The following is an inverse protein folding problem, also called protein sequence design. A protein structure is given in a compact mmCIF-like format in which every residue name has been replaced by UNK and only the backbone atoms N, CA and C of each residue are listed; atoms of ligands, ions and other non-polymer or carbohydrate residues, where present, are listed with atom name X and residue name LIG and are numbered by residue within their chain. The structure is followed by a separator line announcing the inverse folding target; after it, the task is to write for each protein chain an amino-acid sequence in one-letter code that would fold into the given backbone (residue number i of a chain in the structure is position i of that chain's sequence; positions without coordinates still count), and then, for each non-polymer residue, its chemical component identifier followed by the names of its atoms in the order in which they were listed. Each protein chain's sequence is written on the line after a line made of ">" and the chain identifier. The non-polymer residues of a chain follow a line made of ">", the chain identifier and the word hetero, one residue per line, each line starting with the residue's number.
data_IF_372486815752
#
_entry.id   IF_372486815752
#
_cell.length_a   1.000
_cell.length_b   1.000
_cell.length_c   1.000
_cell.angle_alpha   90.00
_cell.angle_beta   90.00
_cell.angle_gamma   90.00
#
_symmetry.space_group_name_H-M   'P 1'
#
loop_
_entity.id
_entity.type
_entity.pdbx_description
1 polymer ?
#
# COMPACT_ATOMS: atom_id res chain seq x y z
N UNK A 1 0.13 10.59 8.47
CA UNK A 1 -1.77 10.69 9.08
C UNK A 1 -1.65 11.58 10.09
N UNK A 2 -1.72 10.62 11.17
CA UNK A 2 -1.77 10.99 12.81
C UNK A 2 -0.80 11.38 13.09
N UNK A 3 0.87 11.15 12.84
CA UNK A 3 1.69 11.51 13.18
C UNK A 3 1.95 12.59 12.91
N UNK A 4 1.07 13.12 11.72
CA UNK A 4 1.52 14.61 10.81
C UNK A 4 0.14 15.41 11.43
N UNK A 5 -0.94 14.67 12.18
CA UNK A 5 -1.62 15.37 12.66
C UNK A 5 -1.71 15.95 14.19
N UNK A 6 -0.04 14.96 15.13
CA UNK A 6 0.26 15.80 15.77
C UNK A 6 1.10 16.72 15.80
N UNK A 7 1.72 16.62 14.89
CA UNK A 7 3.16 17.72 14.48
C UNK A 7 2.39 18.48 13.81
N UNK A 8 1.19 18.58 12.99
CA UNK A 8 0.56 19.89 12.70
C UNK A 8 -0.54 20.61 14.00
N UNK A 9 -1.17 19.82 14.81
CA UNK A 9 -1.58 20.43 15.77
C UNK A 9 -0.47 21.38 16.64
N UNK A 10 0.77 20.51 16.81
CA UNK A 10 1.67 21.22 17.60
C UNK A 10 2.15 22.89 16.65
N UNK A 11 2.23 22.69 15.33
CA UNK A 11 2.21 24.16 13.92
C UNK A 11 1.29 24.62 13.72
N UNK A 12 0.19 24.04 13.71
CA UNK A 12 -1.14 25.18 13.20
C UNK A 12 -2.37 25.03 13.86
N UNK A 13 -2.49 24.14 15.06
CA UNK A 13 -3.67 24.62 16.24
C UNK A 13 -3.85 25.82 16.78
N UNK A 14 -3.48 26.95 16.45
CA UNK A 14 -3.64 28.24 16.68
C UNK A 14 -5.69 28.39 16.27
N UNK A 15 -6.08 27.72 15.48
CA UNK A 15 -7.10 28.12 14.87
C UNK A 15 -8.06 26.88 14.47
N UNK A 16 -7.89 25.88 14.66
CA UNK A 16 -9.02 25.09 14.37
C UNK A 16 -8.80 23.84 15.54
N UNK A 17 -10.05 23.95 16.28
CA UNK A 17 -10.61 22.99 17.42
C UNK A 17 -11.33 21.51 17.44
N UNK A 18 -11.70 21.65 15.96
CA UNK A 18 -12.31 20.55 15.48
C UNK A 18 -11.52 19.18 16.13
N UNK A 19 -10.26 19.04 15.44
CA UNK A 19 -9.93 17.90 15.71
C UNK A 19 -9.55 17.73 16.63
N UNK A 20 -9.02 18.49 17.60
CA UNK A 20 -8.45 18.25 19.13
C UNK A 20 -10.08 17.66 20.16
N UNK A 21 -11.09 18.49 19.78
CA UNK A 21 -11.90 17.76 20.09
C UNK A 21 -12.31 16.05 20.33
N UNK A 22 -12.22 16.08 18.62
CA UNK A 22 -12.71 14.50 18.50
C UNK A 22 -11.75 13.73 18.90
N UNK A 23 -10.39 13.98 18.97
CA UNK A 23 -9.49 13.13 19.50
C UNK A 23 -9.38 13.01 20.96
N UNK A 24 -9.79 14.10 21.78
CA UNK A 24 -9.88 13.64 23.57
C UNK A 24 -11.55 13.78 23.30
N UNK A 25 -12.68 13.12 22.65
CA UNK A 25 -13.35 12.55 22.97
C UNK A 25 -13.20 10.79 22.57
N UNK A 26 -12.60 10.57 21.67
CA UNK A 26 -12.15 9.03 21.10
C UNK A 26 -11.55 8.42 22.25
N UNK A 27 -10.26 9.54 22.46
CA UNK A 27 -9.67 8.72 24.04
C UNK A 27 -10.10 8.64 25.17
N UNK A 28 -11.02 9.75 25.20
CA UNK A 28 -11.83 9.64 26.58
C UNK A 28 -12.66 8.43 26.75
N UNK A 29 -13.04 8.09 25.38
CA UNK A 29 -14.48 6.82 25.25
C UNK A 29 -13.48 5.80 25.25
N UNK A 30 -11.97 4.99 24.77
CA UNK A 30 -11.56 4.01 24.44
C UNK A 30 -10.53 4.35 25.96
N UNK A 31 -10.02 4.99 26.45
CA UNK A 31 -9.47 4.27 27.76
C UNK A 31 -9.97 4.85 28.87
N UNK A 32 -11.15 6.00 28.98
CA UNK A 32 -11.41 6.57 30.18
C UNK A 32 -12.96 6.38 30.32
N UNK A 33 -14.15 5.85 29.61
CA UNK A 33 -15.10 5.33 29.83
C UNK A 33 -16.03 6.35 29.33
N UNK A 34 -15.19 7.27 28.62
CA UNK A 34 -15.98 8.85 28.42
C UNK A 34 -15.82 9.81 29.71
N UNK A 35 -15.28 9.67 30.50
CA UNK A 35 -14.58 10.74 31.40
C UNK A 35 -13.68 11.52 31.11
N UNK A 36 -13.59 12.67 30.32
CA UNK A 36 -12.56 13.95 29.92
C UNK A 36 -12.34 14.28 31.34
N UNK A 37 -12.53 14.23 32.14
CA UNK A 37 -12.12 14.55 33.45
C UNK A 37 -10.69 14.12 34.38
N UNK A 38 -10.99 12.26 34.16
CA UNK A 38 -9.91 11.25 34.34
C UNK A 38 -8.67 11.53 33.37
N UNK A 39 -9.33 11.93 32.13
CA UNK A 39 -8.34 12.22 30.74
C UNK A 39 -7.31 13.18 31.60
N UNK A 40 -8.00 13.85 31.57
CA UNK A 40 -7.37 15.62 31.63
C UNK A 40 -6.04 15.15 32.96
N UNK A 41 -6.76 14.71 34.25
CA UNK A 41 -5.62 13.71 35.25
C UNK A 41 -4.63 13.29 35.09
N UNK A 42 -5.13 12.33 33.74
CA UNK A 42 -3.92 11.44 33.19
C UNK A 42 -2.66 12.49 33.00
N UNK A 43 -2.78 13.20 31.50
CA UNK A 43 -2.59 13.78 31.30
C UNK A 43 -1.18 14.78 32.46
N UNK A 44 -2.06 15.36 33.02
CA UNK A 44 -1.62 16.35 34.26
C UNK A 44 -0.05 15.78 34.88
N UNK A 45 -0.89 14.39 35.35
CA UNK A 45 -0.46 13.66 36.32
C UNK A 45 1.29 13.20 35.67
N UNK A 46 1.45 13.18 34.47
CA UNK A 46 2.32 12.58 33.08
C UNK A 46 2.99 13.61 32.09
N UNK A 47 2.66 14.86 32.76
CA UNK A 47 3.42 16.23 31.94
C UNK A 47 4.30 16.18 31.55
N UNK A 48 5.55 15.74 32.78
CA UNK A 48 6.89 15.70 32.26
C UNK A 48 7.38 14.44 31.17
N UNK A 49 6.60 13.59 30.79
CA UNK A 49 6.41 12.72 29.81
C UNK A 49 5.80 13.58 28.34
N UNK A 50 5.93 14.40 28.43
CA UNK A 50 4.88 15.54 27.05
C UNK A 50 6.17 16.28 26.71
N UNK A 51 7.28 16.27 27.16
CA UNK A 51 8.83 16.95 27.44
C UNK A 51 9.14 17.01 25.87
N UNK A 52 9.49 15.81 25.28
CA UNK A 52 9.98 15.05 24.11
C UNK A 52 9.04 14.53 22.85
N UNK A 53 9.45 14.62 22.06
CA UNK A 53 8.35 13.42 21.20
C UNK A 53 9.07 12.18 21.30
N UNK A 54 9.81 11.67 21.98
CA UNK A 54 10.20 10.52 22.28
C UNK A 54 9.97 9.56 23.30
N UNK A 55 9.84 10.92 24.39
CA UNK A 55 8.62 10.65 25.81
C UNK A 55 7.71 10.71 25.67
N UNK A 56 6.95 11.39 24.44
CA UNK A 56 5.40 11.00 24.03
C UNK A 56 5.27 10.05 22.96
N UNK A 57 6.09 9.70 22.15
CA UNK A 57 5.87 8.35 21.77
C UNK A 57 5.84 7.12 22.98
N UNK A 58 6.38 7.30 23.25
CA UNK A 58 6.79 6.16 25.03
C UNK A 58 5.70 6.21 25.51
N UNK A 59 5.03 7.22 26.03
CA UNK A 59 4.12 7.40 26.98
C UNK A 59 2.26 6.95 25.46
N UNK A 60 2.58 6.95 24.55
CA UNK A 60 1.23 6.77 24.12
C UNK A 60 1.63 5.06 23.35
N UNK A 61 2.76 4.56 22.64
CA UNK A 61 2.91 3.39 23.27
C UNK A 61 2.40 2.35 24.64
N UNK A 62 2.61 3.30 25.60
CA UNK A 62 2.07 1.94 26.72
C UNK A 62 1.43 2.08 27.35
N UNK A 63 0.37 3.72 27.08
CA UNK A 63 -1.00 4.01 27.50
C UNK A 63 -1.98 3.94 26.63
N UNK A 64 -1.63 4.20 25.35
CA UNK A 64 -2.63 4.28 24.13
C UNK A 64 -2.35 3.46 22.75
N UNK A 65 -2.26 2.15 22.98
CA UNK A 65 -1.51 1.48 21.64
C UNK A 65 -2.71 1.85 20.65
N UNK A 66 -3.50 1.55 20.54
CA UNK A 66 -4.23 2.07 19.13
C UNK A 66 -4.12 3.31 18.66
N UNK A 67 -3.79 4.18 19.42
CA UNK A 67 -3.40 5.71 19.10
C UNK A 67 -1.81 5.64 18.41
N UNK A 68 -1.10 4.88 19.11
CA UNK A 68 0.29 4.91 18.65
C UNK A 68 0.06 3.95 17.47
N UNK A 69 -0.11 2.81 17.38
CA UNK A 69 -0.55 1.83 16.01
C UNK A 69 -1.03 3.03 14.88
N UNK A 70 -2.26 4.10 15.50
CA UNK A 70 -2.56 4.47 14.29
C UNK A 70 -1.63 5.75 13.85
N UNK A 71 -0.53 6.58 14.80
CA UNK A 71 0.23 7.56 14.62
C UNK A 71 1.57 6.91 13.54
N UNK A 72 2.07 5.07 14.16
CA UNK A 72 2.70 4.77 13.41
C UNK A 72 2.58 4.38 11.68
N UNK A 73 1.66 3.58 11.53
CA UNK A 73 0.72 3.53 10.60
C UNK A 73 0.35 4.65 9.54
N UNK A 74 0.01 5.80 10.38
CA UNK A 74 0.22 6.88 9.48
C UNK A 74 1.71 7.51 8.64
N UNK A 75 2.92 7.46 9.85
CA UNK A 75 4.22 7.92 9.44
C UNK A 75 4.38 6.72 8.33
N UNK A 76 4.44 5.33 8.36
CA UNK A 76 4.76 4.51 7.50
C UNK A 76 3.77 4.71 6.27
N UNK A 77 2.45 5.18 5.79
CA UNK A 77 1.48 5.65 5.25
C UNK A 77 2.62 6.60 4.30
N UNK A 78 2.64 7.73 5.06
CA UNK A 78 3.41 8.94 4.19
C UNK A 78 4.71 8.75 3.70
N UNK A 79 5.59 7.64 3.74
CA UNK A 79 6.45 6.66 3.33
C UNK A 79 6.37 6.24 1.99
N UNK A 80 4.80 5.65 2.00
CA UNK A 80 4.40 4.80 0.49
C UNK A 80 4.24 5.55 -0.54
N UNK A 81 5.31 4.82 -1.33
CA UNK A 81 4.67 5.40 -2.71
C UNK A 81 3.49 5.05 -3.92
N UNK A 82 2.97 3.34 -3.85
CA UNK A 82 2.26 3.06 -4.00
C UNK A 82 2.16 1.85 -3.49
N UNK A 83 1.19 0.60 -4.40
CA UNK A 83 0.39 -0.75 -3.49
C UNK A 83 1.77 -1.60 -3.58
N UNK A 84 2.80 -1.41 -3.78
CA UNK A 84 3.94 -2.55 -3.55
C UNK A 84 4.38 -2.23 -1.69
N UNK A 85 4.54 -0.72 -1.86
CA UNK A 85 4.36 -0.54 -0.50
C UNK A 85 3.45 -0.57 0.53
N UNK A 86 2.25 -0.26 -0.15
CA UNK A 86 1.25 -0.86 0.86
C UNK A 86 0.78 -2.62 1.28
N UNK A 87 1.25 -3.43 0.11
CA UNK A 87 1.54 -4.36 0.28
C UNK A 87 2.90 -4.69 1.68
N UNK A 88 3.91 -4.28 1.55
CA UNK A 88 4.95 -3.93 2.58
C UNK A 88 4.44 -3.63 4.02
N UNK A 89 3.93 -2.48 4.05
CA UNK A 89 3.12 -2.07 4.96
C UNK A 89 2.31 -2.90 5.92
N UNK A 90 1.66 -4.02 5.31
CA UNK A 90 0.61 -5.00 6.07
C UNK A 90 1.70 -5.89 6.73
N UNK A 91 2.85 -6.05 6.20
CA UNK A 91 4.09 -7.23 6.67
C UNK A 91 5.04 -6.73 7.59
N UNK A 92 4.75 -5.24 8.28
CA UNK A 92 5.23 -4.51 9.50
C UNK A 92 5.50 -5.29 10.54
N UNK A 93 6.13 -5.54 11.33
CA UNK A 93 5.68 -6.77 12.46
C UNK A 93 6.11 -5.75 13.74
N UNK A 94 6.23 -4.42 13.93
CA UNK A 94 5.83 -3.64 15.17
C UNK A 94 4.44 -3.46 14.49
N UNK A 95 3.89 -3.09 13.12
CA UNK A 95 2.43 -2.76 13.11
C UNK A 95 1.58 -4.01 13.52
N UNK A 96 2.37 -5.43 13.31
CA UNK A 96 1.47 -6.32 13.57
C UNK A 96 1.27 -6.99 15.17
N UNK A 97 2.76 -6.42 15.37
CA UNK A 97 2.52 -7.14 17.37
C UNK A 97 1.77 -6.12 18.25
N UNK A 98 1.69 -4.97 17.42
CA UNK A 98 0.52 -3.31 18.21
C UNK A 98 -0.59 -3.85 17.82
N UNK A 99 -1.02 -4.52 16.60
CA UNK A 99 -2.59 -4.82 16.38
C UNK A 99 -2.42 -6.25 17.06
N UNK A 100 -2.20 -6.74 17.51
CA UNK A 100 -2.32 -8.20 18.53
C UNK A 100 -2.25 -7.81 19.87
N UNK A 101 -2.07 -6.58 20.40
CA UNK A 101 -1.86 -6.27 21.43
C UNK A 101 -3.27 -5.31 21.77
N UNK A 102 -3.89 -4.48 20.79
CA UNK A 102 -4.78 -4.10 21.24
C UNK A 102 -5.88 -4.91 21.08
N UNK A 103 -6.93 -4.35 22.71
CA UNK A 103 -8.19 -5.45 23.14
C UNK A 103 -9.27 -5.08 21.81
N UNK A 104 -9.95 -6.04 21.25
CA UNK A 104 -10.79 -5.86 20.37
C UNK A 104 -12.34 -4.68 20.82
N UNK A 105 -12.07 -4.91 22.11
CA UNK A 105 -13.13 -3.48 22.49
C UNK A 105 -13.16 -2.12 22.39
N UNK A 106 -12.01 -1.97 22.24
CA UNK A 106 -11.52 -0.60 21.65
C UNK A 106 -11.03 -0.13 19.97
N UNK A 107 -11.28 -1.64 19.17
CA UNK A 107 -11.55 -1.12 18.07
C UNK A 107 -13.37 -1.29 17.50
N UNK A 108 -13.92 -1.86 18.59
CA UNK A 108 -15.23 -1.55 18.50
C UNK A 108 -15.92 0.05 18.41
N UNK A 109 -15.01 0.42 19.59
CA UNK A 109 -15.36 1.71 20.38
C UNK A 109 -14.91 2.25 19.28
N UNK A 110 -13.63 2.51 18.59
CA UNK A 110 -13.53 2.96 17.01
C UNK A 110 -14.55 3.33 16.18
N UNK A 111 -14.77 2.37 15.65
CA UNK A 111 -15.53 1.81 14.38
C UNK A 111 -16.92 2.35 15.00
N UNK A 112 -17.58 2.06 16.16
CA UNK A 112 -18.79 3.21 16.60
C UNK A 112 -18.59 4.37 16.43
N UNK A 113 -17.40 5.17 16.77
CA UNK A 113 -17.13 6.60 17.25
C UNK A 113 -17.15 6.91 15.49
N UNK A 114 -16.00 6.37 14.53
CA UNK A 114 -16.14 6.44 13.56
C UNK A 114 -17.11 6.45 12.38
N UNK A 115 -17.98 5.65 12.47
CA UNK A 115 -19.49 5.15 11.64
C UNK A 115 -19.93 6.56 12.29
N UNK A 116 -20.00 6.85 13.44
CA UNK A 116 -21.12 8.08 13.79
C UNK A 116 -20.76 9.42 13.34
N UNK A 117 -19.25 9.75 13.13
CA UNK A 117 -18.66 10.77 12.65
C UNK A 117 -18.19 10.76 10.87
N UNK A 118 -18.42 9.90 10.35
CA UNK A 118 -17.83 9.97 9.33
C UNK A 118 -17.99 10.83 8.41
N UNK A 119 -18.92 11.75 8.06
CA UNK A 119 -19.33 12.69 7.27
C UNK A 119 -18.91 14.35 7.98
N UNK A 120 -18.50 14.15 8.88
CA UNK A 120 -17.41 15.12 9.93
C UNK A 120 -16.54 15.08 9.36
N UNK A 121 -15.89 13.76 9.69
CA UNK A 121 -14.20 13.80 8.87
C UNK A 121 -14.22 13.76 7.84
N UNK A 122 -14.67 13.17 6.55
CA UNK A 122 -15.14 13.56 5.50
C UNK A 122 -14.97 14.90 4.71
N UNK A 123 -16.14 15.51 5.55
CA UNK A 123 -16.06 17.34 5.48
C UNK A 123 -14.23 17.97 5.47
N UNK A 124 -14.48 17.90 6.75
CA UNK A 124 -12.94 18.36 7.49
C UNK A 124 -11.56 17.70 6.41
N UNK A 125 -11.47 16.72 5.51
CA UNK A 125 -10.98 16.07 5.12
C UNK A 125 -10.57 16.71 3.34
N UNK A 126 -11.95 17.19 3.10
CA UNK A 126 -12.11 17.89 1.89
C UNK A 126 -11.79 18.90 1.89
N UNK A 127 -12.10 19.61 2.93
CA UNK A 127 -12.22 21.25 3.56
C UNK A 127 -10.66 21.25 3.81
N UNK A 128 -9.42 20.50 4.31
CA UNK A 128 -8.37 20.71 4.75
C UNK A 128 -7.53 20.51 2.96
N UNK A 129 -7.85 19.51 2.17
CA UNK A 129 -7.49 19.37 1.01
C UNK A 129 -7.53 20.32 -0.23
N UNK A 130 -8.72 21.48 0.22
CA UNK A 130 -9.10 22.36 -0.77
C UNK A 130 -9.89 21.73 -1.87
N UNK A 131 -10.92 20.69 -2.06
CA UNK A 131 -11.72 20.28 -2.77
C UNK A 131 -12.73 19.67 -2.54
N UNK A 132 -13.86 20.35 -1.31
CA UNK A 132 -14.73 20.07 -1.04
C UNK A 132 -15.75 20.61 -2.07
N UNK A 133 -15.60 21.25 -3.34
CA UNK A 133 -16.67 22.09 -3.82
C UNK A 133 -16.35 21.45 -5.32
N UNK A 134 -15.14 20.41 -5.22
CA UNK A 134 -14.62 19.58 -6.92
C UNK A 134 -15.56 18.38 -7.30
N UNK A 135 -15.63 18.20 -8.68
CA UNK A 135 -15.77 16.70 -8.64
C UNK A 135 -15.27 15.77 -8.16
N UNK A 136 -16.06 14.38 -8.48
CA UNK A 136 -15.15 13.13 -7.65
C UNK A 136 -13.46 12.82 -8.78
N UNK A 137 -14.35 13.06 -9.82
CA UNK A 137 -13.14 12.99 -11.40
C UNK A 137 -11.82 13.72 -10.92
N UNK A 138 -12.19 15.12 -10.24
CA UNK A 138 -11.31 16.15 -10.39
C UNK A 138 -10.33 15.89 -8.84
N UNK A 139 -11.22 15.55 -8.06
CA UNK A 139 -10.28 14.84 -6.84
C UNK A 139 -9.23 14.49 -7.09
N UNK A 140 -9.56 12.87 -7.86
CA UNK A 140 -8.98 11.43 -7.76
C UNK A 140 -7.88 12.08 -8.33
N UNK A 141 -7.71 13.14 -9.79
CA UNK A 141 -6.31 13.18 -10.35
C UNK A 141 -5.98 14.74 -9.73
N UNK A 142 -5.83 15.02 -8.72
CA UNK A 142 -5.66 16.26 -7.68
C UNK A 142 -5.12 15.20 -6.85
N UNK A 143 -5.57 14.58 -6.48
CA UNK A 143 -4.69 13.97 -5.20
C UNK A 143 -4.03 12.80 -5.51
N UNK A 144 -3.87 11.80 -6.38
CA UNK A 144 -2.32 11.30 -6.77
C UNK A 144 -2.82 11.29 -8.27
N UNK A 145 -1.10 10.85 -8.80
CA UNK A 145 -0.34 11.11 -9.50
C UNK A 145 1.03 10.62 -9.56
N UNK A 146 1.69 10.06 -11.03
CA UNK A 146 2.68 9.41 -10.24
C UNK A 146 3.13 9.85 -12.18
N UNK A 147 4.48 8.71 -12.01
CA UNK A 147 4.89 8.73 -13.41
C UNK A 147 5.89 7.66 -13.87
N UNK A 148 6.38 6.93 -15.08
CA UNK A 148 6.67 6.27 -15.36
C UNK A 148 7.83 5.62 -14.96
N UNK A 149 8.79 6.37 -14.26
CA UNK A 149 9.52 6.53 -13.50
C UNK A 149 9.94 5.90 -12.53
N UNK A 150 8.98 6.26 -11.13
CA UNK A 150 8.04 5.82 -9.94
C UNK A 150 7.74 4.45 -10.09
N UNK A 151 7.07 4.52 -11.41
CA UNK A 151 6.62 2.88 -11.46
C UNK A 151 7.32 1.98 -12.21
N UNK A 152 8.33 2.33 -12.67
CA UNK A 152 9.01 1.47 -12.87
C UNK A 152 10.51 0.81 -11.89
N UNK A 153 10.45 1.91 -11.56
CA UNK A 153 11.57 1.75 -10.08
C UNK A 153 10.63 0.95 -8.85
N UNK A 154 9.15 0.87 -9.15
CA UNK A 154 8.30 0.16 -7.86
C UNK A 154 8.44 -1.55 -8.48
N UNK A 155 8.42 -1.26 -9.66
CA UNK A 155 8.86 -2.88 -10.51
C UNK A 155 9.94 -3.04 -10.37
N UNK A 156 11.05 -2.34 -10.05
CA UNK A 156 12.46 -2.85 -9.76
C UNK A 156 12.77 -2.77 -11.05
N UNK A 157 12.64 -2.26 -12.41
CA UNK A 157 13.07 -2.08 -13.62
C UNK A 157 13.85 -0.60 -14.06
N UNK A 158 13.86 -0.60 -15.23
CA UNK A 158 14.27 0.39 -16.00
C UNK A 158 12.96 1.32 -16.92
N UNK A 159 12.90 2.42 -17.07
CA UNK A 159 11.93 3.19 -17.93
C UNK A 159 11.77 2.23 -19.31
N UNK A 160 12.92 1.76 -19.86
CA UNK A 160 12.79 1.44 -21.39
C UNK A 160 12.41 -0.08 -21.31
N UNK A 161 12.33 -1.05 -20.20
CA UNK A 161 11.32 -2.16 -19.62
C UNK A 161 10.20 -1.91 -19.55
N UNK A 162 9.74 -0.95 -18.53
CA UNK A 162 8.46 -0.74 -18.25
C UNK A 162 7.84 -0.23 -19.90
N UNK A 163 8.33 0.47 -20.12
CA UNK A 163 7.47 1.22 -21.79
C UNK A 163 7.18 0.44 -22.59
N UNK A 164 8.25 -0.98 -22.67
CA UNK A 164 7.60 -2.12 -23.28
C UNK A 164 7.09 -2.46 -22.99
N UNK A 165 6.93 -3.04 -21.81
CA UNK A 165 5.66 -3.73 -21.12
C UNK A 165 4.45 -2.75 -21.27
N UNK A 166 4.21 -1.59 -21.26
CA UNK A 166 3.07 -1.03 -21.02
C UNK A 166 2.92 -1.17 -22.85
N UNK A 167 3.86 -0.87 -23.57
CA UNK A 167 3.23 -1.22 -25.37
C UNK A 167 2.44 -2.28 -25.63
N UNK A 168 3.24 -3.59 -25.19
CA UNK A 168 2.36 -4.90 -25.54
C UNK A 168 1.40 -5.37 -24.60
N UNK A 169 0.49 -4.48 -23.04
CA UNK A 169 -0.16 -4.97 -22.56
C UNK A 169 -1.52 -3.69 -22.69
N UNK A 170 -0.90 -2.37 -23.20
CA UNK A 170 -1.92 -1.28 -23.45
C UNK A 170 -1.76 -0.92 -24.77
N UNK A 171 -1.07 -0.76 -25.74
CA UNK A 171 -0.83 -0.59 -27.13
C UNK A 171 -0.13 0.73 -26.83
N UNK A 172 -0.11 1.77 -27.76
CA UNK A 172 0.50 3.06 -27.53
C UNK A 172 -0.38 4.14 -26.61
N UNK A 173 -1.54 3.44 -26.04
CA UNK A 173 -2.35 4.53 -24.72
C UNK A 173 -1.37 5.51 -23.72
N UNK A 174 -0.01 4.60 -23.74
CA UNK A 174 0.49 5.46 -22.65
C UNK A 174 2.21 5.84 -22.91
N UNK A 175 1.96 6.08 -24.14
CA UNK A 175 3.33 6.50 -25.51
C UNK A 175 3.30 8.45 -24.93
N UNK A 176 4.57 8.98 -24.48
CA UNK A 176 4.52 10.46 -24.93
C UNK A 176 3.66 10.90 -23.06
N UNK A 177 3.14 10.22 -22.51
CA UNK A 177 2.21 10.50 -21.33
C UNK A 177 3.20 10.98 -20.34
N UNK A 178 3.14 11.53 -19.79
CA UNK A 178 4.05 12.15 -18.99
C UNK A 178 3.66 12.09 -17.28
N UNK A 179 2.64 12.03 -16.81
CA UNK A 179 1.44 11.94 -15.93
C UNK A 179 0.50 10.79 -15.92
N UNK A 180 0.74 9.81 -15.03
CA UNK A 180 -0.34 8.61 -14.80
C UNK A 180 -1.08 8.95 -13.22
N UNK A 181 -2.61 9.39 -13.68
CA UNK A 181 -3.45 9.57 -12.69
C UNK A 181 -3.57 7.99 -12.03
N UNK A 182 -4.32 8.17 -10.85
CA UNK A 182 -4.84 6.85 -10.12
C UNK A 182 -5.52 5.63 -10.84
N UNK A 183 -6.31 6.07 -11.47
CA UNK A 183 -7.81 5.00 -12.26
C UNK A 183 -6.22 4.16 -13.36
N UNK A 184 -5.66 4.80 -14.00
CA UNK A 184 -4.39 4.40 -14.82
C UNK A 184 -3.50 3.31 -14.08
N UNK A 185 -2.84 3.85 -13.35
CA UNK A 185 -1.70 3.48 -12.22
C UNK A 185 -2.28 1.93 -11.51
N UNK A 186 -3.47 1.81 -11.51
CA UNK A 186 -4.60 1.20 -10.56
C UNK A 186 -4.43 0.13 -12.17
N UNK A 187 -4.52 0.29 -13.10
CA UNK A 187 -5.02 -0.84 -14.19
C UNK A 187 -3.51 -1.26 -14.67
N UNK A 188 -2.68 -0.26 -14.66
CA UNK A 188 -1.09 -0.79 -14.65
C UNK A 188 -1.08 -1.94 -14.21
N UNK A 189 -1.06 -1.52 -13.07
CA UNK A 189 -0.85 -1.99 -11.73
C UNK A 189 -1.26 -3.76 -11.64
N UNK A 190 -2.43 -4.16 -11.80
CA UNK A 190 -3.38 -5.20 -12.08
C UNK A 190 -2.64 -5.71 -13.50
N UNK A 191 -2.71 -4.68 -14.28
CA UNK A 191 -2.24 -5.54 -15.52
C UNK A 191 -0.74 -6.79 -15.48
N UNK A 192 0.07 -5.99 -14.77
CA UNK A 192 1.53 -6.25 -14.40
C UNK A 192 1.49 -7.73 -13.11
N UNK A 193 0.48 -7.17 -11.96
CA UNK A 193 0.97 -7.86 -11.09
C UNK A 193 0.10 -9.01 -10.38
N UNK A 194 -1.61 -9.09 -11.45
CA UNK A 194 -2.37 -9.76 -10.93
C UNK A 194 -2.30 -11.30 -12.46
N UNK A 195 -2.56 -12.22 -11.77
CA UNK A 195 -2.98 -13.22 -12.98
C UNK A 195 -4.08 -12.74 -13.59
N UNK A 196 -4.32 -13.37 -14.92
CA UNK A 196 -5.47 -13.76 -15.78
C UNK A 196 -7.02 -13.71 -14.95
N UNK A 197 -7.86 -13.59 -14.83
CA UNK A 197 -9.05 -13.42 -13.96
C UNK A 197 -9.35 -12.84 -13.00
N UNK A 198 -7.80 -12.60 -12.24
CA UNK A 198 -7.66 -12.38 -10.38
C UNK A 198 -7.89 -10.42 -10.55
N UNK A 199 -9.02 -10.83 -9.14
CA UNK A 199 -9.07 -9.12 -8.70
C UNK A 199 -8.21 -8.69 -7.86
N UNK A 200 -8.06 -7.34 -7.42
CA UNK A 200 -7.43 -6.98 -6.60
C UNK A 200 -8.21 -6.79 -5.50
N UNK A 201 -7.73 -7.87 -4.65
CA UNK A 201 -8.54 -7.87 -3.35
C UNK A 201 -7.78 -8.03 -2.06
N UNK A 202 -6.90 -6.34 -1.38
CA UNK A 202 -6.10 -7.04 -0.18
C UNK A 202 -6.67 -7.68 0.92
N UNK A 203 -7.80 -7.86 0.92
CA UNK A 203 -8.97 -8.27 2.46
C UNK A 203 -8.96 -9.98 2.34
N UNK A 204 -8.67 -10.31 1.26
CA UNK A 204 -8.77 -12.10 0.48
C UNK A 204 -7.09 -12.17 0.18
N UNK A 205 -6.47 -11.65 -0.20
CA UNK A 205 -5.12 -12.29 -1.57
C UNK A 205 -3.98 -11.42 -0.49
N UNK A 206 -4.07 -10.40 0.49
CA UNK A 206 -2.86 -10.16 1.40
C UNK A 206 -1.16 -11.14 1.21
N UNK A 207 -1.89 -12.36 1.68
CA UNK A 207 -0.79 -13.09 1.40
C UNK A 207 -0.33 -13.43 0.65
N UNK A 208 -0.83 -13.75 -0.42
CA UNK A 208 -0.84 -14.67 -1.87
C UNK A 208 0.33 -12.75 -2.57
N UNK A 209 -0.27 -11.84 -2.27
CA UNK A 209 0.86 -10.31 -3.00
C UNK A 209 2.16 -10.51 -1.52
N UNK A 210 1.70 -10.78 -0.53
CA UNK A 210 3.07 -10.57 -0.20
C UNK A 210 4.15 -11.82 -0.41
N UNK A 211 3.69 -13.23 -0.83
CA UNK A 211 4.41 -14.35 -1.44
C UNK A 211 5.06 -13.76 -2.55
N UNK A 212 4.38 -13.43 -3.91
CA UNK A 212 4.81 -12.30 -5.15
C UNK A 212 5.87 -11.40 -4.84
N UNK A 213 5.61 -10.57 -3.92
CA UNK A 213 6.65 -9.32 -3.78
C UNK A 213 8.15 -9.96 -2.97
N UNK A 214 7.93 -11.70 -2.32
CA UNK A 214 8.82 -11.55 -1.60
C UNK A 214 9.83 -12.58 -3.23
N UNK A 215 8.93 -13.24 -3.69
CA UNK A 215 9.30 -14.30 -4.91
C UNK A 215 10.46 -13.15 -6.31
N UNK A 216 9.71 -12.09 -6.07
CA UNK A 216 10.11 -10.39 -7.08
C UNK A 216 9.02 -10.18 -8.12
N UNK A 217 8.99 -9.10 -8.28
CA UNK A 217 7.95 -8.13 -9.46
C UNK A 217 8.22 -8.23 -10.89
N UNK A 218 9.70 -9.29 -11.15
CA UNK A 218 10.38 -9.21 -12.28
C UNK A 218 11.05 -10.67 -12.44
N UNK A 219 10.81 -11.34 -13.53
CA UNK A 219 11.15 -12.37 -13.78
C UNK A 219 11.78 -12.33 -15.35
N UNK A 220 12.71 -13.14 -15.90
CA UNK A 220 13.90 -13.67 -16.57
C UNK A 220 13.53 -14.63 -17.75
N UNK A 221 13.64 -14.69 -18.65
CA UNK A 221 13.31 -16.01 -19.34
C UNK A 221 13.66 -17.11 -18.65
N UNK A 222 15.06 -17.12 -18.28
CA UNK A 222 15.73 -18.24 -17.42
C UNK A 222 14.83 -18.49 -16.41
N UNK A 223 14.10 -17.56 -15.36
CA UNK A 223 13.30 -17.89 -14.49
C UNK A 223 12.14 -18.88 -14.67
N UNK A 224 11.61 -18.45 -15.74
CA UNK A 224 10.30 -19.31 -16.51
C UNK A 224 10.80 -20.57 -16.65
N UNK A 225 11.95 -21.12 -17.19
CA UNK A 225 12.67 -22.32 -17.56
C UNK A 225 13.04 -23.11 -16.06
N UNK A 226 13.18 -22.47 -15.01
CA UNK A 226 13.25 -22.95 -13.48
C UNK A 226 11.97 -23.29 -13.15
N UNK A 227 11.03 -22.64 -13.31
CA UNK A 227 9.63 -23.16 -13.55
C UNK A 227 9.02 -24.17 -13.82
N UNK A 228 8.98 -24.47 -15.71
CA UNK A 228 8.63 -25.64 -15.80
C UNK A 228 9.13 -26.80 -15.75
N UNK A 229 10.88 -26.62 -15.88
CA UNK A 229 11.52 -27.75 -15.82
C UNK A 229 12.36 -28.10 -14.19
N UNK A 230 11.69 -27.73 -13.09
CA UNK A 230 12.41 -28.38 -11.44
C UNK A 230 12.32 -29.52 -11.68
N UNK A 231 14.38 -30.22 -11.27
CA UNK A 231 14.25 -31.63 -11.18
C UNK A 231 14.53 -32.04 -12.75
N UNK A 232 14.84 -31.25 -13.65
CA UNK A 232 15.24 -31.76 -15.06
C UNK A 232 16.63 -31.79 -14.71
N UNK A 233 16.93 -33.03 -15.56
CA UNK A 233 18.68 -33.44 -15.61
C UNK A 233 19.07 -32.24 -16.66
N UNK A 234 18.66 -31.80 -17.38
CA UNK A 234 19.15 -30.88 -18.82
C UNK A 234 19.62 -29.61 -18.07
N UNK A 235 20.80 -29.34 -18.92
CA UNK A 235 21.15 -27.94 -18.58
C UNK A 235 20.62 -26.99 -19.21
N UNK A 236 20.29 -25.22 -18.61
CA UNK A 236 19.32 -23.99 -18.37
C UNK A 236 19.75 -23.69 -20.04
N UNK A 237 20.92 -23.79 -20.70
CA UNK A 237 21.15 -23.75 -22.20
C UNK A 237 20.09 -24.56 -23.00
N UNK A 238 20.27 -25.53 -22.95
CA UNK A 238 19.14 -26.54 -23.66
C UNK A 238 17.88 -26.26 -22.92
N UNK A 239 17.65 -25.95 -22.01
CA UNK A 239 15.93 -25.70 -21.63
C UNK A 239 15.79 -24.39 -21.82
N UNK A 240 16.71 -23.93 -22.42
CA UNK A 240 16.32 -21.74 -22.86
C UNK A 240 15.90 -22.28 -24.55
N UNK A 241 16.47 -23.49 -25.21
CA UNK A 241 16.10 -23.73 -26.54
C UNK A 241 15.02 -24.17 -26.59
N UNK A 242 14.86 -25.36 -26.14
CA UNK A 242 13.21 -26.02 -25.84
C UNK A 242 12.32 -25.12 -25.56
N UNK A 243 12.32 -24.05 -24.70
CA UNK A 243 11.34 -22.95 -24.50
C UNK A 243 11.03 -21.79 -25.54
N UNK A 244 12.23 -21.36 -26.44
CA UNK A 244 12.21 -20.56 -27.20
C UNK A 244 11.27 -20.92 -28.45
N UNK A 245 11.74 -22.57 -28.75
CA UNK A 245 11.19 -23.19 -30.23
C UNK A 245 9.47 -22.91 -29.60
N UNK A 246 8.96 -23.31 -28.72
CA UNK A 246 7.96 -23.58 -28.23
C UNK A 246 6.90 -22.80 -27.72
N UNK A 247 6.92 -21.39 -27.12
CA UNK A 247 6.93 -20.22 -27.07
C UNK A 247 7.52 -19.20 -28.63
N UNK A 248 8.08 -19.72 -29.30
CA UNK A 248 8.32 -18.85 -30.61
C UNK A 248 7.50 -18.01 -31.26
N UNK A 249 6.36 -18.07 -31.39
CA UNK A 249 4.75 -17.57 -31.68
C UNK A 249 3.97 -16.84 -30.70
N UNK A 250 4.45 -16.69 -29.51
CA UNK A 250 4.09 -15.60 -28.66
C UNK A 250 4.67 -14.34 -28.39
N UNK A 251 3.87 -13.76 -28.75
CA UNK A 251 4.14 -12.10 -28.88
C UNK A 251 4.77 -11.33 -27.26
N UNK A 252 4.08 -12.06 -26.03
CA UNK A 252 5.04 -11.86 -25.17
C UNK A 252 6.99 -12.04 -24.93
N UNK A 253 6.79 -13.52 -25.19
CA UNK A 253 8.13 -14.20 -24.76
C UNK A 253 8.82 -13.25 -25.93
N UNK A 254 8.42 -12.66 -27.39
CA UNK A 254 9.44 -12.69 -28.30
C UNK A 254 9.88 -11.33 -27.81
N UNK A 255 9.09 -10.59 -27.16
CA UNK A 255 9.36 -9.28 -27.42
C UNK A 255 10.45 -8.49 -26.61
N UNK A 256 10.75 -8.95 -24.93
CA UNK A 256 11.33 -9.06 -23.56
C UNK A 256 12.12 -10.49 -23.20
N UNK A 257 13.14 -9.95 -22.45
CA UNK A 257 13.49 -10.87 -21.76
C UNK A 257 13.35 -10.64 -20.01
N UNK A 258 12.81 -9.67 -19.98
CA UNK A 258 12.34 -9.77 -18.38
C UNK A 258 11.07 -9.29 -18.55
N UNK A 259 10.07 -9.83 -18.15
CA UNK A 259 8.66 -10.13 -18.04
C UNK A 259 8.28 -9.70 -16.25
N UNK A 260 6.74 -8.93 -15.97
CA UNK A 260 6.31 -9.00 -14.69
C UNK A 260 5.31 -10.43 -14.25
N UNK A 261 5.31 -10.72 -13.30
CA UNK A 261 4.36 -11.50 -12.65
C UNK A 261 3.62 -11.93 -13.91
N UNK A 262 2.55 -11.16 -14.42
CA UNK A 262 1.16 -11.20 -15.15
C UNK A 262 1.44 -12.51 -16.02
N UNK A 263 2.92 -11.82 -17.11
CA UNK A 263 3.24 -12.33 -18.24
C UNK A 263 3.82 -13.85 -17.97
N UNK A 264 4.71 -13.42 -16.38
CA UNK A 264 5.23 -14.32 -16.70
C UNK A 264 4.54 -15.94 -16.45
N UNK A 265 3.30 -15.95 -15.38
CA UNK A 265 2.34 -16.92 -14.91
C UNK A 265 1.97 -17.56 -16.32
N UNK A 266 1.34 -16.59 -17.34
CA UNK A 266 0.87 -16.54 -18.55
C UNK A 266 1.52 -17.56 -19.54
N UNK A 267 3.16 -17.14 -19.53
CA UNK A 267 4.14 -17.82 -19.98
C UNK A 267 4.55 -19.54 -19.57
N UNK A 268 4.52 -19.63 -18.40
CA UNK A 268 4.98 -20.88 -17.95
C UNK A 268 3.17 -21.78 -17.61
N UNK A 269 1.99 -21.06 -17.95
CA UNK A 269 0.71 -22.17 -18.04
C UNK A 269 0.56 -22.45 -19.26
N UNK A 270 0.93 -21.46 -20.45
CA UNK A 270 1.17 -21.99 -22.26
C UNK A 270 1.83 -22.81 -22.27
N UNK A 271 2.87 -23.41 -21.32
CA UNK A 271 3.84 -24.25 -21.40
C UNK A 271 3.15 -25.84 -20.86
N UNK A 272 2.61 -25.32 -20.14
CA UNK A 272 1.51 -26.59 -19.47
C UNK A 272 2.11 -26.84 -18.17
N UNK A 273 2.42 -25.88 -17.42
CA UNK A 273 2.80 -25.96 -16.07
C UNK A 273 2.16 -25.28 -14.86
N UNK A 274 2.21 -24.83 -13.62
CA UNK A 274 1.51 -24.17 -12.80
C UNK A 274 2.41 -23.52 -11.79
N UNK A 275 2.48 -22.13 -11.98
CA UNK A 275 2.94 -20.99 -11.19
C UNK A 275 2.27 -20.65 -10.17
N UNK A 276 2.26 -21.11 -9.14
CA UNK A 276 1.77 -20.55 -7.65
C UNK A 276 2.56 -19.93 -6.79
N UNK A 277 2.62 -18.43 -6.46
CA UNK A 277 2.93 -17.77 -5.35
C UNK A 277 2.18 -17.70 -4.66
#
# INVERSE_FOLDING_TARGET
>A
MIGKVFELIEKKSQENNFFIDYNIELIANLYFEGDKTRLAEFFYNNINSLETIEKVDVLLENNFPLLFLFKLLSKRMTEASGIVDLIKLSSDKKLQDLVSEIPKEHWNVFDDFYLKNKESFRNFFLSELKILNLEEEIIKKKLFSTNKTNIASEFGVDIKTLNKWLNILFNDRFKGVRKIYYDDYIEIFKALFLAKGEKLDFSKNINIYRKRLSKGLKHRKKDIVKYTNEGSSLDVSTLLKIQKEELSKNNYYLFTDVFPYSITKLLVEELGDEMEF
#
